data_IF_053498660381
#
_entry.id   IF_053498660381
#
_cell.length_a   1.000
_cell.length_b   1.000
_cell.length_c   1.000
_cell.angle_alpha   90.00
_cell.angle_beta   90.00
_cell.angle_gamma   90.00
#
_symmetry.space_group_name_H-M   'P 1'
#
loop_
_entity.id
_entity.type
_entity.pdbx_description
1 polymer ?
#
# COMPACT_ATOMS: atom_id res chain seq x y z
N UNK A 1 -15.71 38.32 33.97
CA UNK A 1 -16.53 38.67 32.64
C UNK A 1 -16.39 37.17 31.91
N UNK A 2 -17.43 36.50 31.40
CA UNK A 2 -17.51 35.25 30.74
C UNK A 2 -17.48 35.38 29.79
N UNK A 3 -16.40 34.59 28.91
CA UNK A 3 -16.45 34.80 27.58
C UNK A 3 -17.88 33.79 26.93
N UNK A 4 -18.31 34.54 26.06
CA UNK A 4 -19.68 34.09 25.13
C UNK A 4 -19.21 33.45 23.69
N UNK A 5 -19.16 32.08 24.00
CA UNK A 5 -18.71 31.52 23.23
C UNK A 5 -20.17 31.46 21.85
N UNK A 6 -19.72 31.39 20.32
CA UNK A 6 -20.74 30.60 19.93
C UNK A 6 -20.76 29.26 19.53
N UNK A 7 -21.60 28.41 19.69
CA UNK A 7 -21.77 27.25 20.16
C UNK A 7 -22.38 26.68 18.38
N UNK A 8 -22.57 27.40 17.61
CA UNK A 8 -22.97 26.93 16.15
C UNK A 8 -21.53 26.74 15.56
N UNK A 9 -20.59 28.12 15.86
CA UNK A 9 -19.19 28.11 14.76
C UNK A 9 -18.58 27.13 15.24
N UNK A 10 -18.50 26.67 17.16
CA UNK A 10 -17.69 25.57 17.36
C UNK A 10 -18.19 24.11 16.73
N UNK A 11 -19.56 23.78 16.88
CA UNK A 11 -20.03 22.63 15.73
C UNK A 11 -19.16 22.81 14.34
N UNK A 12 -19.87 23.69 13.82
CA UNK A 12 -19.19 23.61 12.41
C UNK A 12 -17.59 23.34 12.25
N UNK A 13 -16.98 24.15 13.13
CA UNK A 13 -14.92 23.75 12.80
C UNK A 13 -15.27 21.57 13.48
N UNK A 14 -15.86 21.73 14.47
CA UNK A 14 -15.96 20.15 14.57
C UNK A 14 -15.92 19.21 13.50
N UNK A 15 -17.44 20.10 13.22
CA UNK A 15 -17.74 18.88 11.87
C UNK A 15 -16.38 18.79 10.81
N UNK A 16 -15.85 20.18 10.46
CA UNK A 16 -14.98 20.52 9.54
C UNK A 16 -13.68 19.54 9.37
N UNK A 17 -13.25 19.42 10.85
CA UNK A 17 -11.78 18.86 11.34
C UNK A 17 -12.18 17.36 11.20
N UNK A 18 -13.33 17.19 11.61
CA UNK A 18 -13.65 15.24 11.60
C UNK A 18 -13.58 14.92 9.95
N UNK A 19 -14.07 15.81 9.29
CA UNK A 19 -14.00 15.71 7.54
C UNK A 19 -12.50 15.49 7.14
N UNK A 20 -11.70 16.31 7.36
CA UNK A 20 -10.80 16.82 7.01
C UNK A 20 -9.44 15.77 7.12
N UNK A 21 -9.66 15.01 8.57
CA UNK A 21 -9.05 13.75 8.63
C UNK A 21 -9.53 12.52 8.17
N UNK A 22 -11.31 12.55 7.52
CA UNK A 22 -11.41 11.18 6.89
C UNK A 22 -11.11 11.46 5.22
N UNK A 23 -10.24 12.95 4.91
CA UNK A 23 -10.42 12.77 3.63
C UNK A 23 -8.88 12.91 3.85
N UNK A 24 -7.82 12.97 4.62
CA UNK A 24 -6.63 12.17 5.16
C UNK A 24 -5.89 11.02 5.07
N UNK A 25 -7.60 10.71 5.90
CA UNK A 25 -7.29 9.00 5.78
C UNK A 25 -7.65 8.64 4.05
N UNK A 26 -8.49 9.18 3.17
CA UNK A 26 -8.73 8.32 2.04
C UNK A 26 -7.84 8.63 1.22
N UNK A 27 -7.08 10.21 1.57
CA UNK A 27 -5.68 9.77 0.45
C UNK A 27 -4.76 8.73 0.91
N UNK A 28 -4.66 8.42 2.11
CA UNK A 28 -3.94 7.38 2.10
C UNK A 28 -4.13 6.35 1.20
N UNK A 29 -5.35 6.30 1.98
CA UNK A 29 -6.26 4.54 1.49
C UNK A 29 -6.41 4.26 -0.17
N UNK A 30 -6.84 5.78 -1.05
CA UNK A 30 -7.21 5.73 -2.03
C UNK A 30 -6.37 6.89 -2.91
N UNK A 31 -5.97 7.42 -2.21
CA UNK A 31 -5.28 8.80 -3.10
C UNK A 31 -3.76 8.08 -4.20
N UNK A 32 -3.81 7.00 -4.39
CA UNK A 32 -3.10 6.62 -5.67
C UNK A 32 -3.96 6.54 -6.48
N UNK A 33 -3.46 7.50 -7.44
CA UNK A 33 -4.36 7.96 -8.63
C UNK A 33 -4.70 6.72 -9.76
N UNK A 34 -5.45 6.35 -10.14
CA UNK A 34 -5.11 4.80 -11.47
C UNK A 34 -3.96 4.86 -11.62
N UNK A 35 -3.47 6.23 -12.72
CA UNK A 35 -2.28 5.85 -13.16
C UNK A 35 -0.82 5.37 -12.13
N UNK A 36 -0.84 5.72 -11.06
CA UNK A 36 0.10 5.18 -9.80
C UNK A 36 -0.19 3.97 -9.32
N UNK A 37 -1.57 3.53 -9.66
CA UNK A 37 -1.86 2.10 -9.34
C UNK A 37 -1.39 1.59 -10.44
N UNK A 38 -1.70 1.61 -11.64
CA UNK A 38 -1.32 1.15 -12.82
C UNK A 38 0.73 0.97 -12.96
N UNK A 39 1.11 1.99 -12.47
CA UNK A 39 2.29 1.32 -12.70
C UNK A 39 3.24 0.77 -11.40
N UNK A 40 2.15 0.90 -10.47
CA UNK A 40 3.16 -0.26 -8.95
C UNK A 40 2.38 -1.81 -9.64
N UNK A 41 1.25 -1.63 -10.14
CA UNK A 41 1.00 -3.34 -10.75
C UNK A 41 2.32 -3.21 -11.75
N UNK A 42 2.14 -2.88 -13.05
CA UNK A 42 3.56 -2.65 -13.88
C UNK A 42 4.99 -3.11 -13.15
N UNK A 43 5.18 -2.26 -12.25
CA UNK A 43 6.56 -2.72 -11.53
C UNK A 43 6.13 -4.05 -10.79
N UNK A 44 5.32 -4.27 -9.79
CA UNK A 44 5.09 -5.72 -9.63
C UNK A 44 5.16 -6.94 -9.81
N UNK A 45 4.89 -6.59 -11.21
CA UNK A 45 4.77 -7.70 -12.22
C UNK A 45 5.91 -7.63 -13.18
N UNK A 46 6.94 -7.03 -13.43
CA UNK A 46 8.29 -7.12 -13.28
C UNK A 46 9.23 -7.84 -12.66
N UNK A 47 8.57 -7.69 -11.36
CA UNK A 47 9.58 -7.78 -10.12
C UNK A 47 9.27 -9.10 -10.19
N UNK A 48 8.54 -9.63 -10.03
CA UNK A 48 7.46 -10.83 -9.73
C UNK A 48 8.44 -11.65 -11.03
N UNK A 49 8.04 -11.36 -12.58
CA UNK A 49 8.89 -12.42 -13.41
C UNK A 49 10.68 -12.42 -12.95
N UNK A 50 11.15 -10.88 -12.61
CA UNK A 50 12.21 -11.24 -12.70
C UNK A 50 12.76 -12.51 -11.79
N UNK A 51 11.71 -12.67 -10.57
CA UNK A 51 11.34 -12.81 -9.57
C UNK A 51 11.70 -14.77 -9.84
N UNK A 52 10.61 -15.62 -10.52
CA UNK A 52 10.52 -16.01 -11.75
C UNK A 52 11.61 -16.77 -12.44
N UNK A 53 11.95 -15.68 -13.65
CA UNK A 53 13.16 -16.02 -14.15
C UNK A 53 14.46 -16.35 -13.55
N UNK A 54 14.31 -15.94 -12.31
CA UNK A 54 15.67 -16.30 -11.24
C UNK A 54 15.11 -17.41 -10.69
N UNK A 55 13.78 -17.74 -10.33
CA UNK A 55 13.60 -18.82 -9.61
C UNK A 55 14.33 -20.08 -10.77
N UNK A 56 15.37 -20.61 -9.88
CA UNK A 56 16.03 -21.96 -10.39
C UNK A 56 15.27 -22.88 -9.44
N UNK A 57 14.25 -23.53 -10.31
CA UNK A 57 13.47 -25.05 -9.13
C UNK A 57 14.21 -25.53 -8.31
N UNK A 58 14.62 -25.02 -7.41
CA UNK A 58 15.32 -26.10 -6.14
C UNK A 58 14.69 -27.59 -6.09
N UNK A 59 13.88 -28.30 -7.33
CA UNK A 59 14.08 -29.64 -7.51
C UNK A 59 15.55 -29.68 -8.57
N UNK A 60 16.71 -28.80 -9.10
CA UNK A 60 17.36 -29.51 -9.93
C UNK A 60 18.73 -29.49 -8.80
N UNK A 61 18.18 -29.15 -8.05
CA UNK A 61 18.97 -28.83 -6.35
C UNK A 61 19.33 -30.41 -5.77
N UNK A 62 17.95 -31.09 -6.12
CA UNK A 62 18.32 -32.25 -5.21
C UNK A 62 18.60 -33.59 -5.71
N UNK A 63 18.15 -33.35 -7.39
CA UNK A 63 18.68 -34.17 -8.03
C UNK A 63 20.51 -34.44 -8.88
N UNK A 64 21.18 -33.30 -8.01
CA UNK A 64 22.89 -33.32 -8.05
C UNK A 64 23.16 -33.96 -6.70
N UNK A 65 22.31 -34.03 -5.55
CA UNK A 65 23.01 -34.96 -4.51
C UNK A 65 22.82 -36.18 -4.70
N UNK A 66 21.92 -36.68 -5.53
CA UNK A 66 21.71 -37.92 -5.31
C UNK A 66 22.72 -38.94 -6.43
N UNK A 67 23.02 -38.34 -7.56
CA UNK A 67 24.12 -38.69 -7.84
C UNK A 67 25.39 -38.94 -7.76
N UNK A 68 26.16 -38.91 -6.77
CA UNK A 68 27.32 -38.35 -6.16
C UNK A 68 27.89 -39.50 -5.51
N UNK A 69 26.46 -40.08 -4.87
CA UNK A 69 26.95 -41.52 -3.66
C UNK A 69 26.58 -42.85 -5.06
N UNK A 70 27.47 -42.98 -5.92
CA UNK A 70 27.67 -44.41 -6.38
C UNK A 70 29.12 -44.59 -6.48
#
# INVERSE_FOLDING_TARGET
MGDVINLRQARKHVVRKAAEKKAAENRVLYGRTKAEKVQQQHDADRLNRQIDGAHRDKRLLNEETDRKDD
#
